data_IF_807961067941
#
_entry.id   IF_807961067941
#
_cell.length_a   1.000
_cell.length_b   1.000
_cell.length_c   1.000
_cell.angle_alpha   90.00
_cell.angle_beta   90.00
_cell.angle_gamma   90.00
#
_symmetry.space_group_name_H-M   'P 1'
#
loop_
_entity.id
_entity.type
_entity.pdbx_description
1 polymer ?
#
# COMPACT_ATOMS: atom_id res chain seq x y z
N UNK A 1 14.92 16.92 -7.26
CA UNK A 1 13.91 16.41 -6.26
C UNK A 1 13.40 15.64 -5.79
N UNK A 2 12.94 15.61 -4.38
CA UNK A 2 13.16 14.29 -3.96
C UNK A 2 11.55 13.86 -4.21
N UNK A 3 11.63 12.42 -4.41
CA UNK A 3 10.32 11.47 -4.92
C UNK A 3 9.77 11.64 -4.26
N UNK A 4 8.28 11.88 -4.99
CA UNK A 4 6.87 12.29 -4.45
C UNK A 4 5.78 10.79 -4.97
N UNK A 5 6.37 10.28 -5.89
CA UNK A 5 5.42 9.22 -5.82
C UNK A 5 4.91 8.65 -4.23
N UNK A 6 3.51 7.83 -4.73
CA UNK A 6 2.80 7.31 -3.33
C UNK A 6 3.66 6.08 -3.31
N UNK A 7 3.63 5.71 -1.90
CA UNK A 7 4.38 4.63 -1.42
C UNK A 7 4.02 3.74 -0.84
N UNK A 8 3.43 2.47 -1.70
CA UNK A 8 2.95 1.21 -1.41
C UNK A 8 3.59 0.24 -0.69
N UNK A 9 3.32 -0.41 0.81
CA UNK A 9 3.93 -0.96 1.66
C UNK A 9 2.83 -2.15 1.02
N UNK A 10 3.80 -3.65 0.56
CA UNK A 10 3.10 -5.03 0.27
C UNK A 10 3.28 -5.18 1.40
N UNK A 11 2.48 -6.54 1.86
CA UNK A 11 2.34 -7.48 3.21
C UNK A 11 1.70 -8.15 2.56
N UNK A 12 2.25 -9.65 3.39
CA UNK A 12 0.83 -10.45 4.04
C UNK A 12 0.56 -10.63 4.67
N UNK A 13 -1.26 -11.27 5.29
CA UNK A 13 -1.46 -11.27 6.33
C UNK A 13 -0.96 -11.54 7.51
N UNK A 14 -0.89 -10.77 8.77
CA UNK A 14 -0.57 -11.42 10.06
C UNK A 14 0.75 -10.93 10.24
N UNK A 15 1.89 -10.33 9.20
CA UNK A 15 3.07 -9.26 9.01
C UNK A 15 3.06 -8.03 10.09
N UNK A 16 2.23 -7.09 10.78
CA UNK A 16 2.37 -6.39 11.81
C UNK A 16 2.38 -5.18 10.54
N UNK A 17 1.98 -5.63 9.56
CA UNK A 17 2.02 -4.65 8.59
C UNK A 17 0.57 -3.08 9.23
N UNK A 18 -0.08 -3.56 9.97
CA UNK A 18 -0.79 -2.39 10.58
C UNK A 18 -0.61 -1.67 11.33
N UNK A 19 0.83 -2.08 11.82
CA UNK A 19 1.50 -1.64 12.96
C UNK A 19 2.36 -0.66 12.14
N UNK A 20 3.15 -1.44 11.08
CA UNK A 20 3.82 -0.50 10.41
C UNK A 20 3.31 0.95 9.79
N UNK A 21 2.18 0.48 9.55
CA UNK A 21 1.34 2.18 8.99
C UNK A 21 1.36 2.93 9.82
N UNK A 22 1.22 2.83 11.06
CA UNK A 22 0.62 4.18 12.24
C UNK A 22 1.84 5.31 12.45
N UNK A 23 3.04 5.11 12.16
CA UNK A 23 4.23 6.30 12.04
C UNK A 23 3.83 7.57 10.96
N UNK A 24 2.82 6.57 9.62
CA UNK A 24 2.58 7.50 8.73
C UNK A 24 1.32 8.59 9.40
N UNK A 25 0.37 7.41 9.61
CA UNK A 25 -0.34 8.10 10.09
C UNK A 25 -0.06 9.37 11.32
N UNK A 26 0.68 9.17 11.86
CA UNK A 26 1.05 10.43 13.03
C UNK A 26 1.48 11.44 12.23
N UNK A 27 2.36 11.37 10.92
CA UNK A 27 2.41 12.48 10.34
C UNK A 27 1.13 13.30 9.48
N UNK A 28 0.41 13.00 9.98
CA UNK A 28 -1.03 13.35 8.56
C UNK A 28 -1.25 14.79 7.97
N UNK A 29 0.08 15.84 8.01
CA UNK A 29 0.07 17.13 7.27
C UNK A 29 1.14 16.86 6.26
N UNK A 30 1.70 15.29 6.37
CA UNK A 30 3.32 15.27 5.11
C UNK A 30 2.46 13.98 4.38
N UNK A 31 1.83 13.30 5.02
CA UNK A 31 1.43 11.95 4.54
C UNK A 31 -0.68 11.96 4.35
N UNK A 32 -0.89 11.28 3.42
CA UNK A 32 -2.23 10.78 3.36
C UNK A 32 -2.48 9.36 3.04
N UNK A 33 -2.77 8.67 4.44
CA UNK A 33 -2.60 6.98 4.52
C UNK A 33 -3.44 6.26 4.19
N UNK A 34 -3.41 5.39 3.48
CA UNK A 34 -4.48 4.11 3.01
C UNK A 34 -4.35 2.97 3.26
N UNK A 35 -5.56 2.66 4.00
CA UNK A 35 -5.56 1.12 4.20
C UNK A 35 -6.40 0.55 3.09
N UNK A 36 -5.88 -0.69 3.08
CA UNK A 36 -5.81 -2.01 2.03
C UNK A 36 -7.09 -1.23 1.29
N UNK A 37 -6.81 -0.51 -0.07
CA UNK A 37 -7.97 0.18 -0.57
C UNK A 37 -8.28 -0.80 -1.84
N UNK A 38 -7.62 -1.96 -2.22
CA UNK A 38 -7.47 -3.26 -2.78
C UNK A 38 -8.40 -4.32 -2.49
N UNK A 39 -8.70 -4.47 -1.23
CA UNK A 39 -8.70 -6.09 -0.84
C UNK A 39 -10.80 -5.49 -0.80
N UNK A 40 -11.42 -4.68 -0.74
CA UNK A 40 -12.69 -4.30 -1.20
C UNK A 40 -13.21 -4.60 -2.39
N UNK A 41 -12.36 -3.98 -3.20
CA UNK A 41 -12.71 -4.53 -4.66
C UNK A 41 -12.72 -5.98 -5.04
N UNK A 42 -11.60 -6.42 -4.73
CA UNK A 42 -11.04 -8.10 -4.69
C UNK A 42 -12.43 -8.43 -4.34
N UNK A 43 -12.40 -8.06 -2.91
CA UNK A 43 -14.27 -8.99 -2.85
C UNK A 43 -15.12 -8.52 -3.47
N UNK A 44 -15.08 -7.70 -3.55
CA UNK A 44 -16.63 -7.38 -4.72
C UNK A 44 -16.45 -7.57 -6.17
N UNK A 45 -15.09 -8.04 -6.17
CA UNK A 45 -15.45 -8.89 -7.95
C UNK A 45 -15.46 -10.34 -7.89
N UNK A 46 -15.01 -11.10 -6.22
CA UNK A 46 -15.29 -12.56 -6.34
C UNK A 46 -16.57 -12.84 -5.97
N UNK A 47 -17.38 -11.79 -5.23
CA UNK A 47 -18.39 -12.30 -4.79
C UNK A 47 -19.97 -11.82 -5.83
N UNK A 48 -19.14 -11.05 -6.68
CA UNK A 48 -20.13 -10.17 -7.89
C UNK A 48 -21.05 -9.23 -7.12
N UNK A 49 -20.45 -8.33 -6.41
CA UNK A 49 -21.56 -7.68 -5.38
C UNK A 49 -21.22 -6.33 -6.54
N UNK A 50 -22.58 -6.43 -7.19
CA UNK A 50 -22.78 -5.18 -8.30
C UNK A 50 -22.80 -4.03 -7.98
N UNK A 51 -23.46 -3.61 -6.25
CA UNK A 51 -23.45 -2.55 -5.80
C UNK A 51 -22.42 -1.57 -5.57
N UNK A 52 -20.74 -2.41 -5.02
CA UNK A 52 -19.78 -2.11 -5.08
C UNK A 52 -19.14 -1.67 -7.19
N UNK A 53 -19.16 -2.49 -7.49
CA UNK A 53 -18.77 -2.78 -8.85
C UNK A 53 -19.23 -1.78 -9.98
N UNK A 54 -20.41 -1.40 -9.80
CA UNK A 54 -21.07 -0.19 -10.39
C UNK A 54 -20.74 1.27 -9.68
N UNK A 55 -19.72 1.22 -8.87
CA UNK A 55 -19.29 2.55 -8.40
C UNK A 55 -18.11 2.97 -8.77
N UNK A 56 -17.75 1.60 -9.36
CA UNK A 56 -16.24 1.54 -9.96
C UNK A 56 -16.20 1.91 -10.89
N UNK A 57 -15.88 3.33 -11.43
CA UNK A 57 -15.96 4.43 -12.97
C UNK A 57 -14.77 3.61 -13.66
N UNK A 58 -15.31 3.51 -15.33
CA UNK A 58 -13.85 3.19 -15.88
C UNK A 58 -12.78 4.55 -16.30
N UNK A 59 -11.38 4.18 -15.82
CA UNK A 59 -10.42 5.21 -16.65
C UNK A 59 -10.88 6.03 -17.50
N UNK A 60 -10.12 7.49 -17.29
CA UNK A 60 -10.83 8.66 -18.12
C UNK A 60 -9.14 8.52 -19.24
N UNK A 61 -9.29 9.06 -20.86
CA UNK A 61 -8.14 8.66 -21.43
C UNK A 61 -7.02 9.82 -20.80
N UNK A 62 -7.32 10.78 -19.91
CA UNK A 62 -6.59 11.31 -19.43
C UNK A 62 -5.91 10.98 -18.10
N UNK A 63 -6.48 9.70 -17.57
CA UNK A 63 -6.46 9.12 -16.33
C UNK A 63 -4.35 9.31 -16.47
N UNK A 64 -3.95 9.06 -15.26
CA UNK A 64 -2.06 8.30 -15.35
C UNK A 64 -2.14 6.59 -15.68
N UNK A 65 -3.32 5.78 -15.61
CA UNK A 65 -3.69 4.85 -15.74
C UNK A 65 -4.89 4.39 -16.72
N UNK A 66 -4.54 4.27 -17.99
CA UNK A 66 -5.87 3.91 -18.60
C UNK A 66 -6.17 2.77 -19.13
N UNK A 67 -5.50 1.42 -18.59
CA UNK A 67 -5.60 0.43 -19.20
C UNK A 67 -7.33 0.01 -18.23
N UNK A 68 -8.30 -0.52 -18.39
CA UNK A 68 -9.86 -0.96 -18.08
C UNK A 68 -9.30 -2.23 -17.08
N UNK A 69 -9.20 -1.85 -15.47
CA UNK A 69 -9.55 -2.73 -14.68
C UNK A 69 -10.04 -2.51 -13.67
N UNK A 70 -10.62 -3.17 -12.60
CA UNK A 70 -11.43 -2.42 -10.90
C UNK A 70 -10.59 -2.03 -10.18
N UNK A 71 -9.03 -2.30 -10.31
CA UNK A 71 -8.14 -1.51 -9.43
C UNK A 71 -8.11 -0.16 -10.08
N UNK A 72 -8.02 -0.42 -11.46
CA UNK A 72 -7.27 1.46 -12.46
C UNK A 72 -7.60 2.43 -11.66
N UNK A 73 -9.21 2.25 -11.44
CA UNK A 73 -9.56 3.90 -10.33
C UNK A 73 -9.04 4.03 -9.59
N UNK A 74 -9.00 3.02 -8.89
CA UNK A 74 -7.83 3.30 -6.92
C UNK A 74 -6.55 3.68 -7.11
N UNK A 75 -5.79 2.93 -8.23
CA UNK A 75 -4.75 3.08 -8.27
C UNK A 75 -4.23 4.71 -9.03
N UNK A 76 -5.24 5.05 -9.75
CA UNK A 76 -5.41 7.00 -10.49
C UNK A 76 -5.29 7.87 -8.89
N UNK A 77 -6.38 7.26 -8.53
CA UNK A 77 -6.90 7.94 -7.15
C UNK A 77 -5.85 7.96 -6.41
N UNK A 78 -4.86 6.98 -5.94
CA UNK A 78 -3.79 7.18 -4.89
C UNK A 78 -2.55 8.03 -5.72
N UNK A 79 -2.75 7.90 -7.04
CA UNK A 79 -1.82 9.27 -7.74
C UNK A 79 -2.11 10.45 -7.72
N UNK A 80 -3.48 10.66 -7.58
CA UNK A 80 -4.00 11.86 -7.54
C UNK A 80 -2.93 13.40 -6.06
N UNK A 81 -3.17 14.21 -6.15
CA UNK A 81 -2.23 15.23 -5.20
C UNK A 81 -3.87 15.74 -4.28
N UNK A 82 -3.54 14.69 -3.06
CA UNK A 82 -4.09 15.21 -1.58
C UNK A 82 -3.97 16.06 -1.14
N UNK A 83 -4.50 16.75 0.18
CA UNK A 83 -4.01 18.14 0.84
C UNK A 83 -4.61 17.68 2.16
N UNK A 84 -4.05 18.59 3.08
CA UNK A 84 -3.93 18.60 4.25
C UNK A 84 -5.35 19.83 4.73
N UNK A 85 -6.12 19.44 5.38
CA UNK A 85 -7.47 20.56 5.37
C UNK A 85 -7.93 21.84 5.02
N UNK A 86 -7.94 20.94 3.28
CA UNK A 86 -8.44 21.99 1.96
C UNK A 86 -7.01 22.64 1.71
N UNK A 87 -5.89 22.69 2.22
CA UNK A 87 -4.75 23.30 2.29
C UNK A 87 -3.48 23.16 0.89
N UNK A 88 -4.11 23.90 0.08
CA UNK A 88 -3.69 23.60 -1.41
C UNK A 88 -1.81 23.89 -2.15
N UNK A 89 -1.44 24.20 -1.03
CA UNK A 89 0.24 25.07 -0.57
C UNK A 89 1.13 23.77 -1.15
N UNK A 90 0.92 22.66 -0.26
CA UNK A 90 1.20 21.51 -0.26
C UNK A 90 0.63 20.17 -0.32
N UNK A 91 1.13 19.30 -1.43
CA UNK A 91 0.09 18.12 -1.51
C UNK A 91 1.23 17.33 -0.38
N UNK A 92 0.42 15.97 0.16
CA UNK A 92 0.17 14.73 0.77
C UNK A 92 1.40 13.79 0.02
N UNK A 93 2.25 13.62 0.89
CA UNK A 93 2.66 11.67 0.03
C UNK A 93 1.46 11.00 0.49
N UNK A 94 1.26 9.82 -0.77
CA UNK A 94 0.20 9.01 -0.22
C UNK A 94 1.23 7.82 0.39
N UNK A 95 0.50 6.95 1.19
CA UNK A 95 1.11 5.66 1.82
C UNK A 95 -0.21 5.31 1.46
N UNK A 96 0.04 3.82 1.05
CA UNK A 96 -0.60 2.64 1.06
C UNK A 96 -0.11 1.65 1.77
N UNK A 97 -1.45 1.18 2.64
CA UNK A 97 -0.78 -1.10 2.72
C UNK A 97 -1.72 -1.49 2.45
N UNK A 98 -1.45 -2.53 1.50
CA UNK A 98 -2.13 -3.77 1.21
C UNK A 98 -1.43 -4.83 1.13
N UNK A 99 -2.01 -6.23 0.84
CA UNK A 99 -1.63 -7.06 0.33
C UNK A 99 -1.13 -7.71 -1.12
N UNK A 100 0.21 -7.84 -0.96
CA UNK A 100 0.88 -8.01 -2.14
C UNK A 100 0.21 -9.56 -3.02
N UNK A 101 -0.72 -10.21 -2.42
CA UNK A 101 -1.58 -11.64 -2.93
C UNK A 101 -2.65 -10.87 -3.86
N UNK A 102 -3.30 -9.88 -3.09
CA UNK A 102 -4.71 -9.20 -3.93
C UNK A 102 -3.75 -8.54 -5.36
N UNK A 103 -2.65 -7.61 -5.33
CA UNK A 103 -2.43 -7.67 -6.74
C UNK A 103 -2.09 -8.37 -7.46
N UNK A 104 -0.91 -8.69 -7.27
CA UNK A 104 -0.02 -9.75 -7.61
C UNK A 104 -1.04 -11.01 -8.71
N UNK A 105 -2.22 -11.44 -8.15
CA UNK A 105 -3.10 -12.27 -8.73
C UNK A 105 -3.86 -11.58 -9.70
N UNK A 106 -4.22 -10.58 -9.34
CA UNK A 106 -5.81 -9.53 -10.62
C UNK A 106 -4.78 -9.14 -11.50
N UNK A 107 -3.41 -8.64 -11.46
CA UNK A 107 -2.83 -8.20 -12.09
C UNK A 107 -1.93 -9.08 -12.97
N UNK A 108 -1.88 -10.51 -12.83
CA UNK A 108 -1.24 -11.45 -13.94
C UNK A 108 -1.62 -11.50 -15.26
N UNK A 109 -0.62 -11.18 -15.92
CA UNK A 109 -0.55 -11.14 -17.20
C UNK A 109 -1.54 -9.66 -17.96
N UNK A 110 -1.47 -8.75 -17.47
CA UNK A 110 -2.26 -7.58 -17.55
C UNK A 110 -1.21 -6.48 -17.67
N UNK A 111 -1.44 -5.26 -18.22
CA UNK A 111 -0.66 -4.22 -18.38
C UNK A 111 -0.58 -3.84 -16.92
N UNK A 112 -1.06 -3.76 -15.80
CA UNK A 112 -1.10 -3.18 -14.60
C UNK A 112 0.89 -3.66 -13.78
N UNK A 113 1.10 -5.39 -14.33
CA UNK A 113 2.61 -5.74 -14.04
C UNK A 113 3.31 -4.39 -15.02
N UNK A 114 2.99 -4.17 -15.91
CA UNK A 114 4.33 -3.24 -16.67
C UNK A 114 5.28 -2.53 -16.12
N UNK A 115 6.29 -2.03 -16.75
CA UNK A 115 7.46 -1.52 -16.37
C UNK A 115 6.52 0.44 -16.06
N UNK A 116 5.60 0.72 -16.83
CA UNK A 116 5.05 1.94 -16.85
C UNK A 116 4.20 2.20 -15.86
N UNK A 117 3.25 1.01 -15.40
CA UNK A 117 2.18 1.74 -14.08
C UNK A 117 2.93 1.41 -13.12
N UNK A 118 4.04 0.10 -12.42
CA UNK A 118 4.63 0.14 -11.43
C UNK A 118 5.49 0.88 -11.27
N UNK A 119 6.13 1.40 -12.06
CA UNK A 119 6.89 2.89 -11.45
C UNK A 119 6.36 3.81 -11.70
N UNK A 120 5.30 4.22 -11.56
CA UNK A 120 4.30 5.28 -10.84
C UNK A 120 4.40 5.26 -9.51
N UNK A 121 4.93 4.36 -8.81
CA UNK A 121 4.35 3.92 -7.13
C UNK A 121 5.91 3.82 -6.47
N UNK A 122 6.32 3.96 -5.74
CA UNK A 122 7.20 3.44 -4.81
C UNK A 122 7.11 2.28 -4.43
N UNK A 123 7.86 1.41 -4.33
CA UNK A 123 6.98 -0.11 -3.83
C UNK A 123 8.31 -0.15 -2.37
N UNK A 124 7.45 -1.09 -1.24
CA UNK A 124 8.25 -1.38 -0.16
C UNK A 124 7.29 -2.76 0.15
N UNK A 125 7.94 -3.75 0.62
CA UNK A 125 7.81 -4.88 1.25
C UNK A 125 7.36 -5.32 2.74
N UNK A 126 6.51 -5.57 3.85
CA UNK A 126 6.70 -6.38 4.76
C UNK A 126 6.94 -7.91 5.03
N UNK A 127 7.43 -8.45 5.39
CA UNK A 127 7.52 -10.13 5.85
C UNK A 127 7.49 -10.26 7.03
N UNK A 128 7.68 -11.26 7.75
CA UNK A 128 7.32 -11.55 9.16
C UNK A 128 8.12 -13.65 9.08
N UNK A 129 8.79 -13.93 9.65
CA UNK A 129 9.73 -15.24 9.68
C UNK A 129 8.29 -16.31 10.27
N UNK A 130 7.99 -17.46 9.18
CA UNK A 130 7.18 -18.68 8.94
C UNK A 130 7.28 -19.29 10.17
N UNK A 131 8.84 -19.29 11.14
CA UNK A 131 8.20 -20.26 12.43
C UNK A 131 7.58 -19.64 13.06
N UNK A 132 7.01 -18.62 12.86
CA UNK A 132 5.88 -17.63 14.14
C UNK A 132 4.20 -18.08 14.10
N UNK A 133 4.10 -18.54 12.59
CA UNK A 133 2.71 -18.56 12.11
C UNK A 133 2.40 -20.02 11.66
N UNK A 134 1.10 -19.76 11.57
CA UNK A 134 0.83 -21.43 10.94
C UNK A 134 1.83 -21.77 9.29
N UNK A 135 2.69 -22.78 9.70
CA UNK A 135 3.19 -23.00 8.99
C UNK A 135 3.16 -23.15 7.15
N UNK A 136 2.07 -23.98 7.07
CA UNK A 136 1.50 -24.20 5.92
C UNK A 136 0.89 -22.83 5.25
N UNK A 137 0.01 -21.81 5.94
CA UNK A 137 -0.40 -20.68 5.22
C UNK A 137 0.63 -19.83 5.32
N UNK A 138 1.82 -19.38 5.24
CA UNK A 138 2.63 -18.79 5.91
C UNK A 138 3.74 -19.06 4.41
N UNK A 139 4.31 -20.13 3.96
CA UNK A 139 4.70 -20.83 3.25
C UNK A 139 4.04 -20.05 1.51
N UNK A 140 2.67 -20.79 1.35
CA UNK A 140 2.01 -19.81 0.63
C UNK A 140 1.79 -18.38 0.13
N UNK A 141 2.08 -17.92 1.52
CA UNK A 141 1.80 -16.54 1.72
C UNK A 141 2.91 -15.64 0.77
N UNK A 142 3.91 -16.31 1.41
CA UNK A 142 5.69 -15.63 1.30
C UNK A 142 6.02 -16.10 0.12
N UNK A 143 5.79 -17.54 -0.35
CA UNK A 143 5.83 -17.28 -2.06
C UNK A 143 5.39 -15.97 -2.63
N UNK A 144 3.78 -15.96 -2.61
CA UNK A 144 3.63 -15.13 -3.37
C UNK A 144 4.23 -13.62 -3.13
N UNK A 145 4.67 -13.36 -1.96
CA UNK A 145 4.83 -12.01 -1.65
C UNK A 145 6.84 -11.92 -2.46
N UNK A 146 7.30 -13.01 -1.98
CA UNK A 146 8.48 -12.80 -2.96
C UNK A 146 8.52 -13.06 -4.27
N UNK A 147 7.61 -13.70 -4.71
CA UNK A 147 7.22 -13.73 -6.44
C UNK A 147 7.14 -12.63 -6.69
N UNK A 148 6.15 -11.44 -6.33
CA UNK A 148 5.72 -10.36 -6.45
C UNK A 148 6.97 -9.41 -6.07
N UNK A 149 7.76 -9.39 -5.43
CA UNK A 149 8.88 -8.68 -4.72
C UNK A 149 10.17 -9.07 -6.32
N UNK A 150 10.13 -10.29 -6.59
CA UNK A 150 11.13 -10.75 -7.99
C UNK A 150 10.42 -9.56 -9.22
N UNK A 151 9.64 -10.00 -9.33
CA UNK A 151 8.82 -9.10 -10.72
C UNK A 151 9.06 -7.67 -10.52
N UNK A 152 8.78 -6.98 -9.39
CA UNK A 152 8.85 -5.67 -9.49
C UNK A 152 10.57 -5.03 -9.69
N UNK A 153 11.30 -6.27 -8.62
CA UNK A 153 12.77 -5.75 -8.95
C UNK A 153 13.24 -6.09 -10.39
N UNK A 154 12.69 -6.91 -11.05
CA UNK A 154 12.84 -7.42 -12.12
C UNK A 154 12.31 -6.04 -13.43
N UNK A 155 11.39 -5.70 -13.21
CA UNK A 155 10.87 -4.62 -13.77
C UNK A 155 11.09 -3.63 -14.13
N UNK A 156 11.12 -3.10 -12.69
CA UNK A 156 11.37 -1.73 -12.70
C UNK A 156 12.93 -1.32 -12.09
N UNK A 157 13.92 -2.21 -12.01
CA UNK A 157 15.47 -2.14 -11.27
C UNK A 157 15.55 -1.26 -10.41
N UNK A 158 14.59 -0.91 -9.36
CA UNK A 158 14.36 0.08 -8.51
C UNK A 158 14.93 -1.12 -6.53
N UNK A 159 16.21 -0.39 -6.35
CA UNK A 159 16.37 -0.81 -4.82
C UNK A 159 14.91 -0.46 -3.80
N UNK A 160 14.36 -1.54 -3.63
CA UNK A 160 13.53 -1.86 -2.75
C UNK A 160 13.73 -1.96 -1.02
N UNK A 161 12.75 -1.45 -0.25
CA UNK A 161 12.82 -1.33 1.02
C UNK A 161 12.03 -2.60 1.20
N UNK A 162 12.79 -3.95 2.15
CA UNK A 162 12.25 -5.25 2.29
C UNK A 162 12.68 -5.46 4.20
N UNK A 163 11.43 -5.18 4.63
CA UNK A 163 11.15 -4.64 6.23
C UNK A 163 11.13 -6.21 6.69
N UNK A 164 11.85 -6.97 7.96
CA UNK A 164 11.72 -8.16 8.76
C UNK A 164 10.13 -7.43 9.76
N UNK A 165 9.65 -7.58 9.70
CA UNK A 165 8.57 -7.11 10.86
C UNK A 165 9.26 -7.64 12.53
N UNK A 166 10.10 -9.02 12.25
CA UNK A 166 9.99 -9.16 14.14
C UNK A 166 11.58 -8.29 14.34
N UNK A 167 12.64 -7.82 13.26
CA UNK A 167 13.20 -6.73 13.52
C UNK A 167 12.93 -5.25 13.44
N UNK A 168 11.20 -4.88 13.07
CA UNK A 168 11.02 -3.94 13.21
C UNK A 168 10.40 -3.67 15.44
N UNK A 169 10.20 -4.72 15.17
CA UNK A 169 9.88 -4.87 16.97
C UNK A 169 10.67 -5.14 17.82
N UNK A 170 12.03 -5.41 17.07
CA UNK A 170 13.12 -5.18 18.53
C UNK A 170 13.86 -4.11 18.16
N UNK A 171 14.49 -3.37 17.11
CA UNK A 171 14.36 -2.73 17.04
C UNK A 171 14.14 -1.02 15.87
N UNK A 172 12.55 -0.86 16.83
CA UNK A 172 12.01 0.17 16.07
C UNK A 172 12.32 1.40 15.28
N UNK A 173 13.32 2.26 15.98
CA UNK A 173 13.64 3.65 15.35
C UNK A 173 14.37 2.69 14.61
N UNK A 174 15.88 2.14 14.59
CA UNK A 174 16.96 1.51 13.66
C UNK A 174 16.01 1.11 12.34
N UNK A 175 14.80 0.52 12.79
CA UNK A 175 14.32 -0.03 11.16
C UNK A 175 13.70 0.99 10.66
N UNK A 176 13.05 1.93 11.08
CA UNK A 176 12.37 3.19 10.53
C UNK A 176 13.09 4.22 10.22
N UNK A 177 14.19 4.49 10.83
CA UNK A 177 15.37 5.67 10.33
C UNK A 177 15.70 5.06 8.69
N UNK A 178 16.27 4.17 8.78
CA UNK A 178 16.61 3.06 7.47
C UNK A 178 15.57 2.93 6.70
N UNK A 179 14.35 2.63 6.72
CA UNK A 179 13.43 2.53 5.59
C UNK A 179 12.81 3.86 5.16
N UNK A 180 12.99 4.97 6.16
CA UNK A 180 12.69 6.33 5.56
C UNK A 180 13.84 6.88 4.63
N UNK A 181 15.26 6.44 5.41
CA UNK A 181 16.46 6.93 3.96
C UNK A 181 15.76 6.53 2.56
N UNK A 182 15.24 4.75 2.66
CA UNK A 182 15.18 4.08 1.37
C UNK A 182 14.32 5.01 0.65
N UNK A 183 12.96 4.77 1.26
CA UNK A 183 12.22 6.00 0.42
C UNK A 183 11.89 7.55 0.39
N UNK A 184 13.01 8.04 0.65
CA UNK A 184 13.43 9.54 0.95
C UNK A 184 12.02 10.16 1.31
N UNK A 185 12.35 9.80 3.01
CA UNK A 185 11.26 10.60 3.99
C UNK A 185 12.01 11.01 4.77
N UNK A 186 11.69 11.68 5.93
CA UNK A 186 12.46 12.61 6.51
C UNK A 186 12.00 11.57 7.73
N UNK A 187 13.03 10.74 8.81
CA UNK A 187 12.36 10.18 9.63
C UNK A 187 12.16 11.14 10.92
N UNK A 188 11.01 11.08 11.76
CA UNK A 188 10.64 12.01 12.90
C UNK A 188 10.41 11.31 14.02
N UNK A 189 10.54 11.65 15.59
CA UNK A 189 10.90 10.81 16.44
C UNK A 189 9.07 10.38 16.96
N UNK A 190 8.55 11.07 16.37
CA UNK A 190 6.91 11.46 16.74
C UNK A 190 6.50 10.03 15.80
N UNK A 191 7.46 9.16 15.01
CA UNK A 191 6.81 8.11 14.09
C UNK A 191 6.87 6.67 15.25
N UNK A 192 7.48 7.25 16.41
CA UNK A 192 7.40 5.79 17.21
C UNK A 192 6.45 6.03 18.74
N UNK A 193 5.74 7.29 18.51
CA UNK A 193 4.82 7.11 19.60
C UNK A 193 3.53 7.48 18.79
N UNK A 194 2.36 7.00 19.19
CA UNK A 194 0.55 7.34 18.81
C UNK A 194 0.05 6.99 20.13
N UNK A 195 -1.33 7.78 19.67
CA UNK A 195 -2.11 7.66 20.77
C UNK A 195 -3.45 6.18 20.27
N UNK A 196 -3.53 5.56 21.36
CA UNK A 196 -4.42 4.73 21.30
C UNK A 196 -5.67 4.66 19.85
N UNK A 197 -6.36 6.20 20.13
CA UNK A 197 -7.37 6.73 19.35
C UNK A 197 -7.47 7.40 17.73
N UNK A 198 -6.00 7.33 17.19
CA UNK A 198 -6.62 7.63 15.86
C UNK A 198 -6.75 6.47 14.80
N UNK A 199 -7.75 6.26 14.21
CA UNK A 199 -8.70 5.39 13.75
C UNK A 199 -7.96 5.68 12.22
N UNK A 200 -7.96 4.21 11.77
CA UNK A 200 -7.37 4.02 10.22
C UNK A 200 -8.31 4.88 9.24
N UNK A 201 -7.59 5.59 8.11
CA UNK A 201 -8.78 6.08 7.34
C UNK A 201 -8.82 5.07 6.18
N UNK A 202 -9.92 4.05 6.63
CA UNK A 202 -10.52 3.14 5.29
C UNK A 202 -10.92 4.16 4.49
N UNK A 203 -10.71 3.94 2.64
CA UNK A 203 -11.51 4.57 1.79
C UNK A 203 -12.78 4.93 1.79
N UNK A 204 -13.15 5.94 2.23
CA UNK A 204 -14.65 6.59 2.74
C UNK A 204 -16.27 6.26 1.69
N UNK A 205 -15.64 5.77 0.84
CA UNK A 205 -16.31 5.16 -0.15
C UNK A 205 -17.07 3.17 -0.03
N UNK A 206 -16.38 3.09 1.24
CA UNK A 206 -16.15 1.59 1.40
C UNK A 206 -16.75 1.79 3.03
N UNK A 207 -16.43 2.59 3.31
CA UNK A 207 -16.68 2.19 5.14
C UNK A 207 -18.40 2.91 5.06
N UNK A 208 -18.96 2.86 4.94
CA UNK A 208 -20.39 3.46 4.34
C UNK A 208 -21.15 2.38 3.57
N UNK A 209 -20.96 1.21 3.55
CA UNK A 209 -21.40 0.21 2.50
C UNK A 209 -21.18 -0.49 3.86
N UNK A 210 -20.44 -1.26 4.55
CA UNK A 210 -19.86 -2.32 5.39
C UNK A 210 -20.22 -2.41 6.97
N UNK A 211 -21.27 -1.80 7.64
CA UNK A 211 -21.23 -1.65 8.92
C UNK A 211 -22.56 -2.88 9.03
N UNK A 212 -22.61 -4.17 9.18
CA UNK A 212 -23.35 -4.91 9.34
C UNK A 212 -24.12 -4.83 11.02
#
# INVERSE_FOLDING_TARGET
MTDQRPIILWAHPRSRSTVFERPFLQLNQEFYVVHEPLVPIRVAHYTKNEKILNKIQPPKPTDPITFPHHFTPTLNEIIKPHYYNGDQTKPLRVFVKDFARVYFNESKGNPLQSKEVLSKFKHTFLFRNPEQSVKSYYKAANAKLRDFYDLIKNVTGEEIALVDSDDLVQEPEKILRKYCEMVGVEFKIEMLEWKAEEELRFWDECDKTYRI
#
